data_IF_854834472652
#
_entry.id   IF_854834472652
#
_cell.length_a   1.000
_cell.length_b   1.000
_cell.length_c   1.000
_cell.angle_alpha   90.00
_cell.angle_beta   90.00
_cell.angle_gamma   90.00
#
_symmetry.space_group_name_H-M   'P 1'
#
loop_
_entity.id
_entity.type
_entity.pdbx_description
1 polymer ?
#
# COMPACT_ATOMS: atom_id res chain seq x y z
N UNK A 1 -12.88 0.27 7.95
CA UNK A 1 -11.81 -0.90 8.02
C UNK A 1 -11.75 -1.05 7.12
N UNK A 2 -12.39 -1.27 5.84
CA UNK A 2 -11.76 -1.64 4.57
C UNK A 2 -11.05 -1.00 3.72
N UNK A 3 -11.22 0.10 3.53
CA UNK A 3 -9.93 0.63 2.45
C UNK A 3 -9.02 0.85 3.25
N UNK A 4 -9.04 0.90 4.84
CA UNK A 4 -7.81 0.64 5.91
C UNK A 4 -6.88 -0.75 5.84
N UNK A 5 -7.60 -1.63 5.83
CA UNK A 5 -6.76 -2.96 5.36
C UNK A 5 -6.47 -2.88 4.56
N UNK A 6 -6.94 -2.51 2.92
CA UNK A 6 -6.48 -3.06 1.70
C UNK A 6 -5.12 -2.12 1.72
N UNK A 7 -5.51 -0.56 2.12
CA UNK A 7 -4.26 0.28 1.64
C UNK A 7 -2.71 -0.13 2.66
N UNK A 8 -3.09 -0.32 4.11
CA UNK A 8 -1.88 -1.12 4.69
C UNK A 8 -1.48 -2.40 4.06
N UNK A 9 -2.29 -3.21 3.99
CA UNK A 9 -1.65 -4.76 3.31
C UNK A 9 -0.67 -4.22 2.38
N UNK A 10 -1.37 -3.19 1.36
CA UNK A 10 -0.66 -3.04 0.07
C UNK A 10 0.31 -2.10 0.19
N UNK A 11 0.94 -1.15 1.20
CA UNK A 11 1.95 -0.84 1.53
C UNK A 11 2.91 -1.92 2.16
N UNK A 12 2.32 -2.33 3.04
CA UNK A 12 3.18 -3.57 3.74
C UNK A 12 4.11 -4.31 1.92
N UNK A 13 2.96 -4.78 1.63
CA UNK A 13 3.80 -5.80 0.53
C UNK A 13 4.28 -4.82 -0.15
N UNK A 14 3.67 -3.57 -0.35
CA UNK A 14 4.79 -2.81 -1.81
C UNK A 14 6.14 -2.27 -1.05
N UNK A 15 6.40 -1.67 -0.05
CA UNK A 15 7.50 -2.09 0.96
C UNK A 15 8.58 -3.38 0.52
N UNK A 16 7.96 -3.93 1.60
CA UNK A 16 9.00 -5.68 1.75
C UNK A 16 9.36 -5.83 -0.45
N UNK A 17 8.49 -5.60 -1.59
CA UNK A 17 8.89 -6.01 -2.43
C UNK A 17 9.79 -5.03 -3.17
N UNK A 18 9.72 -3.62 -2.93
CA UNK A 18 10.88 -3.15 -2.84
C UNK A 18 12.17 -3.00 -2.41
N UNK A 19 12.30 -3.82 -1.34
CA UNK A 19 13.51 -4.22 -0.60
C UNK A 19 14.00 -5.41 -1.18
N UNK A 20 12.97 -6.28 -1.32
CA UNK A 20 13.53 -7.43 -1.71
C UNK A 20 14.30 -7.32 -3.62
N UNK A 21 13.12 -6.31 -4.26
CA UNK A 21 13.63 -6.43 -5.80
C UNK A 21 14.66 -5.46 -6.37
N UNK A 22 14.52 -4.34 -5.30
CA UNK A 22 15.66 -2.65 -5.12
C UNK A 22 16.00 -3.08 -6.93
N UNK A 23 14.59 -2.78 -7.74
CA UNK A 23 15.15 -2.37 -8.87
C UNK A 23 14.97 -0.48 -9.04
N UNK A 24 15.96 -0.14 -9.56
CA UNK A 24 16.67 0.97 -9.52
C UNK A 24 15.63 1.77 -10.58
N UNK A 25 15.47 2.87 -10.58
CA UNK A 25 14.47 3.85 -11.35
C UNK A 25 14.83 3.79 -12.68
N UNK A 26 13.87 3.86 -14.09
CA UNK A 26 14.22 4.03 -14.61
C UNK A 26 15.43 5.12 -15.73
N UNK A 27 14.93 6.11 -15.33
CA UNK A 27 16.30 7.29 -15.13
C UNK A 27 18.09 6.58 -14.49
N UNK A 28 17.90 5.96 -13.71
CA UNK A 28 19.06 5.43 -13.33
C UNK A 28 19.89 4.39 -13.94
N UNK A 29 18.75 3.57 -14.39
CA UNK A 29 19.19 2.48 -15.36
C UNK A 29 19.95 3.08 -16.59
N UNK A 30 18.99 4.40 -17.14
CA UNK A 30 18.97 4.27 -18.91
C UNK A 30 19.33 5.92 -18.55
N UNK A 31 20.40 7.10 -18.20
CA UNK A 31 20.65 8.31 -18.11
C UNK A 31 20.73 8.93 -19.66
N UNK A 32 19.91 8.10 -20.62
CA UNK A 32 19.12 8.85 -22.04
C UNK A 32 17.68 9.27 -21.78
N UNK A 33 17.44 7.72 -20.56
CA UNK A 33 16.04 8.05 -20.51
C UNK A 33 15.35 9.36 -20.06
N UNK A 34 14.07 9.97 -21.05
CA UNK A 34 13.17 11.27 -20.68
C UNK A 34 12.50 10.82 -19.80
N UNK A 35 12.63 11.98 -18.38
CA UNK A 35 11.28 11.62 -17.37
C UNK A 35 10.70 13.67 -17.05
N UNK A 36 10.03 13.43 -16.64
CA UNK A 36 9.40 15.12 -16.76
C UNK A 36 9.88 15.20 -14.99
N UNK A 37 11.10 16.17 -15.14
CA UNK A 37 11.82 16.75 -13.86
C UNK A 37 10.83 17.28 -12.57
N UNK A 38 9.80 18.06 -12.50
CA UNK A 38 9.13 18.20 -11.59
C UNK A 38 8.49 16.70 -11.12
N UNK A 39 8.61 15.48 -11.51
CA UNK A 39 8.22 14.15 -11.10
C UNK A 39 9.10 13.15 -10.08
N UNK A 40 10.72 14.07 -10.64
CA UNK A 40 11.57 13.26 -9.69
C UNK A 40 11.11 13.25 -8.19
N UNK A 41 11.11 14.75 -7.61
CA UNK A 41 11.12 14.96 -6.09
C UNK A 41 10.09 14.27 -5.59
N UNK A 42 8.78 13.73 -5.99
CA UNK A 42 7.73 13.03 -5.78
C UNK A 42 8.20 11.76 -5.81
N UNK A 43 9.34 10.70 -6.94
CA UNK A 43 9.56 9.27 -7.23
C UNK A 43 10.81 9.10 -6.43
N UNK A 44 10.28 8.85 -4.70
CA UNK A 44 11.32 8.30 -3.74
C UNK A 44 11.30 6.45 -3.78
N UNK A 45 12.66 6.26 -3.89
CA UNK A 45 12.96 5.02 -2.96
C UNK A 45 12.91 4.05 -4.68
N UNK A 46 12.72 2.90 -4.99
CA UNK A 46 12.86 1.53 -5.51
C UNK A 46 12.25 1.94 -6.54
N UNK A 47 12.13 1.49 -7.82
CA UNK A 47 10.71 1.44 -9.08
C UNK A 47 10.08 0.31 -8.39
N UNK A 48 10.04 -0.65 -8.27
CA UNK A 48 9.10 -1.65 -8.66
C UNK A 48 8.41 -2.16 -7.43
N UNK A 49 7.82 -2.51 -6.89
CA UNK A 49 6.50 -1.92 -7.74
C UNK A 49 6.18 -0.38 -7.29
N UNK A 50 5.35 0.05 -8.47
CA UNK A 50 4.81 1.36 -7.80
C UNK A 50 4.00 1.66 -6.50
N UNK A 51 4.37 2.58 -6.35
CA UNK A 51 3.54 2.79 -5.05
C UNK A 51 2.53 3.88 -4.96
N UNK A 52 2.81 4.66 -5.99
CA UNK A 52 1.32 5.14 -6.16
C UNK A 52 0.02 4.66 -7.39
N UNK A 53 0.30 3.80 -7.97
CA UNK A 53 -0.52 3.06 -8.84
C UNK A 53 -1.17 2.03 -7.50
N UNK A 54 -0.26 1.60 -6.78
CA UNK A 54 -1.15 0.57 -5.83
C UNK A 54 -2.27 1.36 -4.79
N UNK A 55 -1.76 2.50 -4.61
CA UNK A 55 -2.11 2.87 -3.32
C UNK A 55 -4.29 3.75 -4.30
N UNK A 56 -3.47 4.53 -5.45
CA UNK A 56 -4.83 4.73 -6.51
C UNK A 56 -5.49 3.60 -6.81
N UNK A 57 -4.89 2.50 -7.80
CA UNK A 57 -5.64 1.15 -7.37
C UNK A 57 -6.27 0.61 -6.38
N UNK A 58 -6.04 0.71 -5.20
CA UNK A 58 -6.68 0.20 -3.77
C UNK A 58 -7.73 1.33 -3.77
N UNK A 59 -7.24 2.53 -3.40
CA UNK A 59 -8.32 3.24 -3.09
C UNK A 59 -9.45 3.18 -3.57
N UNK A 60 -9.42 3.27 -5.13
CA UNK A 60 -10.67 4.04 -6.10
C UNK A 60 -11.14 2.78 -6.67
N UNK A 61 -10.44 1.15 -6.30
CA UNK A 61 -10.56 0.26 -6.41
C UNK A 61 -11.89 -0.75 -5.57
N UNK A 62 -11.02 0.17 -4.82
CA UNK A 62 -11.92 -0.15 -3.21
C UNK A 62 -13.61 0.35 -3.06
N UNK A 63 -13.06 1.78 -3.40
CA UNK A 63 -14.68 2.58 -3.36
C UNK A 63 -15.29 2.13 -4.50
N UNK A 64 -15.15 2.06 -5.74
CA UNK A 64 -15.81 1.53 -6.89
C UNK A 64 -16.75 0.28 -6.69
N UNK A 65 -16.10 -0.72 -5.68
CA UNK A 65 -16.31 -1.88 -5.31
C UNK A 65 -17.55 -1.93 -4.29
N UNK A 66 -17.41 -0.99 -3.29
CA UNK A 66 -18.56 -0.31 -2.39
C UNK A 66 -19.34 0.31 -2.57
N UNK A 67 -19.18 1.25 -3.62
CA UNK A 67 -20.35 2.27 -3.42
C UNK A 67 -21.83 1.53 -4.93
N UNK A 68 -22.49 1.87 -4.55
CA UNK A 68 -23.81 1.89 -5.11
C UNK A 68 -24.10 2.49 -6.23
N UNK A 69 -23.86 3.55 -6.56
CA UNK A 69 -23.75 4.73 -7.31
C UNK A 69 -23.09 4.54 -8.61
N UNK A 70 -23.79 4.63 -9.35
CA UNK A 70 -23.13 4.57 -11.12
C UNK A 70 -22.11 5.41 -11.65
N UNK A 71 -22.23 6.42 -11.31
CA UNK A 71 -21.21 7.79 -11.91
C UNK A 71 -19.51 7.61 -10.68
N UNK A 72 -20.32 7.19 -9.36
CA UNK A 72 -18.87 7.43 -8.70
C UNK A 72 -18.22 5.75 -8.71
N UNK A 73 -19.19 5.05 -9.04
CA UNK A 73 -18.32 3.78 -9.65
C UNK A 73 -17.86 4.42 -11.11
N UNK A 74 -17.71 5.33 -11.93
CA UNK A 74 -17.33 5.51 -13.32
C UNK A 74 -16.28 6.70 -13.13
N UNK A 75 -16.09 7.03 -12.62
CA UNK A 75 -15.01 7.85 -11.66
C UNK A 75 -13.83 7.24 -11.30
N UNK A 76 -14.27 6.70 -10.22
CA UNK A 76 -13.18 6.00 -9.31
C UNK A 76 -12.72 4.93 -10.39
N UNK A 77 -13.07 3.90 -11.35
CA UNK A 77 -12.39 3.23 -12.16
C UNK A 77 -12.00 4.09 -13.29
N UNK A 78 -12.00 4.95 -13.97
CA UNK A 78 -11.09 5.92 -14.50
C UNK A 78 -10.02 6.20 -13.71
N UNK A 79 -10.20 7.01 -12.42
CA UNK A 79 -8.99 7.55 -11.89
C UNK A 79 -7.76 6.17 -11.29
N UNK A 80 -8.34 5.04 -11.33
CA UNK A 80 -7.85 3.79 -11.04
C UNK A 80 -6.97 3.26 -12.27
N UNK A 81 -7.23 3.94 -13.39
CA UNK A 81 -6.52 3.26 -14.65
C UNK A 81 -6.06 4.80 -15.07
N UNK A 82 -6.47 5.78 -14.89
CA UNK A 82 -5.36 6.93 -15.07
C UNK A 82 -4.10 7.59 -14.26
N UNK A 83 -4.12 6.97 -12.95
CA UNK A 83 -3.18 7.07 -12.16
C UNK A 83 -1.70 6.35 -12.72
N UNK A 84 -2.11 4.90 -12.71
CA UNK A 84 -1.12 4.05 -13.66
C UNK A 84 -0.44 4.37 -14.89
N UNK A 85 -1.41 4.96 -15.80
CA UNK A 85 -0.71 5.43 -17.27
C UNK A 85 0.26 7.10 -16.51
N UNK A 86 -0.29 7.56 -16.13
CA UNK A 86 0.13 9.13 -15.41
C UNK A 86 1.77 8.42 -15.26
N UNK A 87 1.88 7.46 -14.07
CA UNK A 87 3.09 7.24 -13.87
C UNK A 87 3.83 6.50 -15.01
N UNK A 88 3.67 5.89 -15.72
CA UNK A 88 4.31 6.08 -17.17
C UNK A 88 4.87 7.09 -17.89
N UNK A 89 3.67 7.80 -18.07
CA UNK A 89 3.56 9.12 -19.08
C UNK A 89 5.05 9.71 -18.31
N UNK A 90 4.81 10.53 -17.20
CA UNK A 90 5.96 11.04 -16.22
C UNK A 90 7.18 10.02 -16.21
N UNK A 91 7.43 9.09 -16.88
CA UNK A 91 8.86 8.97 -17.23
C UNK A 91 9.70 7.70 -15.25
N UNK A 92 8.25 8.06 -14.31
CA UNK A 92 8.71 7.45 -12.95
C UNK A 92 8.86 6.06 -13.16
N UNK A 93 8.01 5.15 -13.47
CA UNK A 93 7.33 3.84 -13.40
C UNK A 93 7.51 2.73 -14.82
N UNK A 94 8.39 1.77 -14.80
CA UNK A 94 7.43 1.16 -16.25
C UNK A 94 6.63 0.43 -15.98
N UNK A 95 6.14 -0.75 -17.47
CA UNK A 95 4.65 -1.07 -17.09
C UNK A 95 4.92 -2.12 -16.79
N UNK A 96 5.92 -3.15 -16.06
CA UNK A 96 5.91 -3.75 -15.14
C UNK A 96 5.63 -3.25 -14.10
N UNK A 97 6.81 -2.32 -13.29
CA UNK A 97 6.16 -1.94 -12.00
C UNK A 97 4.75 -1.45 -11.81
N UNK A 98 3.99 -1.12 -12.82
CA UNK A 98 2.68 -0.59 -12.99
C UNK A 98 1.71 -1.77 -12.53
N UNK A 99 2.34 -2.78 -13.70
CA UNK A 99 0.95 -3.92 -14.07
C UNK A 99 1.24 -4.96 -12.19
N UNK A 100 2.41 -5.18 -11.95
CA UNK A 100 2.55 -5.60 -10.84
C UNK A 100 1.79 -4.88 -9.52
N UNK A 101 1.76 -3.51 -9.28
CA UNK A 101 1.35 -2.92 -8.53
C UNK A 101 -0.31 -2.78 -8.35
N UNK A 102 -0.61 -2.54 -9.81
CA UNK A 102 -2.88 -2.94 -10.05
C UNK A 102 -3.12 -4.10 -9.66
N UNK A 103 -2.43 -5.61 -10.36
CA UNK A 103 -2.67 -6.82 -9.78
C UNK A 103 -2.80 -7.11 -8.57
N UNK A 104 -1.77 -6.62 -7.51
CA UNK A 104 -1.53 -6.69 -6.37
C UNK A 104 -2.96 -6.00 -5.29
N UNK A 105 -3.26 -4.73 -5.60
CA UNK A 105 -4.25 -4.09 -5.52
C UNK A 105 -5.47 -4.62 -5.68
N UNK A 106 -5.73 -5.10 -7.23
CA UNK A 106 -7.21 -5.80 -7.39
C UNK A 106 -7.04 -6.98 -6.35
N UNK A 107 -5.85 -7.71 -6.43
CA UNK A 107 -6.20 -8.72 -5.31
C UNK A 107 -6.89 -8.54 -3.98
N UNK A 108 -5.79 -7.87 -3.30
CA UNK A 108 -6.06 -7.18 -2.23
C UNK A 108 -7.46 -6.66 -1.94
N UNK A 109 -8.24 -6.02 -2.69
CA UNK A 109 -9.51 -5.38 -2.92
C UNK A 109 -10.49 -6.63 -3.08
N UNK A 110 -10.05 -7.65 -3.76
CA UNK A 110 -11.47 -8.50 -4.03
C UNK A 110 -11.49 -9.39 -2.84
N UNK A 111 -9.92 -10.12 -2.31
CA UNK A 111 -10.49 -10.86 -1.28
C UNK A 111 -10.15 -10.26 0.01
N UNK A 112 -10.13 -8.89 0.63
CA UNK A 112 -10.47 -8.39 1.58
C UNK A 112 -12.02 -8.20 1.72
N UNK A 113 -12.34 -7.56 0.42
CA UNK A 113 -13.94 -7.46 0.60
C UNK A 113 -14.37 -8.20 1.40
N UNK A 114 -14.26 -9.85 1.11
CA UNK A 114 -15.71 -10.45 1.91
C UNK A 114 -14.98 -10.64 3.45
N UNK A 115 -13.74 -10.92 3.84
CA UNK A 115 -13.70 -10.62 5.03
C UNK A 115 -14.03 -9.80 5.86
N UNK A 116 -13.95 -8.35 5.15
CA UNK A 116 -14.69 -7.41 6.24
C UNK A 116 -16.03 -7.09 6.19
N UNK A 117 -17.13 -7.87 5.02
CA UNK A 117 -18.26 -7.45 5.24
C UNK A 117 -18.62 -8.56 6.83
N UNK A 118 -17.61 -9.83 6.92
CA UNK A 118 -17.78 -10.49 8.12
C UNK A 118 -17.44 -10.01 9.15
N UNK A 119 -16.55 -9.22 9.23
CA UNK A 119 -16.42 -8.47 10.45
C UNK A 119 -17.58 -7.25 10.96
N UNK A 120 -18.44 -6.86 10.15
CA UNK A 120 -19.20 -6.03 10.62
C UNK A 120 -20.37 -6.85 11.47
N UNK A 121 -21.14 -8.49 10.94
CA UNK A 121 -21.43 -9.13 11.76
C UNK A 121 -20.64 -10.04 12.80
N UNK A 122 -19.55 -9.95 13.46
CA UNK A 122 -18.85 -10.48 13.68
C UNK A 122 -17.77 -9.80 14.51
N UNK A 123 -18.15 -8.99 15.54
CA UNK A 123 -16.68 -7.80 16.01
C UNK A 123 -16.00 -8.71 16.61
N UNK A 124 -15.80 -9.80 17.21
CA UNK A 124 -14.69 -10.69 17.47
C UNK A 124 -13.60 -10.55 16.39
N UNK A 125 -14.14 -10.51 15.04
CA UNK A 125 -13.40 -10.63 13.87
C UNK A 125 -12.97 -9.64 13.64
N UNK A 126 -13.16 -8.47 13.94
CA UNK A 126 -12.51 -7.29 13.64
C UNK A 126 -11.27 -7.05 14.44
N UNK A 127 -11.41 -7.57 15.89
CA UNK A 127 -10.34 -7.65 16.71
C UNK A 127 -8.96 -8.57 15.74
N UNK A 128 -9.13 -10.00 16.14
CA UNK A 128 -8.80 -11.04 15.12
C UNK A 128 -8.26 -9.85 13.76
N UNK A 129 -8.71 -9.65 13.06
CA UNK A 129 -8.13 -8.99 11.79
C UNK A 129 -6.94 -7.77 11.96
N UNK A 130 -7.54 -6.67 12.94
CA UNK A 130 -6.58 -5.52 13.58
C UNK A 130 -5.49 -6.46 14.28
N UNK A 131 -5.14 -7.38 15.12
CA UNK A 131 -4.08 -8.34 15.48
C UNK A 131 -3.36 -8.57 14.70
N UNK A 132 -3.90 -8.87 13.63
CA UNK A 132 -3.36 -9.80 12.21
C UNK A 132 -2.52 -8.74 11.42
N UNK A 133 -3.32 -7.50 11.47
CA UNK A 133 -2.46 -6.61 10.84
C UNK A 133 -1.43 -6.14 11.89
N UNK A 134 -1.40 -5.71 12.96
CA UNK A 134 -0.20 -5.71 13.86
C UNK A 134 0.69 -6.46 13.97
N UNK A 135 0.53 -7.65 13.64
CA UNK A 135 1.43 -9.42 13.87
C UNK A 135 2.38 -8.78 12.43
N UNK A 136 1.46 -8.81 11.12
CA UNK A 136 2.05 -8.91 10.00
C UNK A 136 3.28 -7.58 10.32
N UNK A 137 2.74 -5.77 10.44
CA UNK A 137 3.10 -5.03 10.82
C UNK A 137 4.80 -5.35 11.50
N UNK A 138 4.52 -5.70 12.47
CA UNK A 138 5.82 -6.59 13.42
C UNK A 138 6.72 -7.25 12.62
N UNK A 139 6.49 -8.01 11.94
CA UNK A 139 6.67 -8.68 11.12
C UNK A 139 7.72 -7.81 10.18
N UNK A 140 6.94 -7.01 9.50
CA UNK A 140 7.68 -6.24 8.53
C UNK A 140 8.64 -5.07 9.45
N UNK A 141 8.31 -5.04 10.48
CA UNK A 141 9.69 -4.19 11.43
C UNK A 141 10.51 -5.26 11.95
N UNK A 142 10.25 -6.51 11.78
CA UNK A 142 11.54 -7.20 12.36
C UNK A 142 12.39 -7.78 11.26
N UNK A 143 11.99 -7.89 9.96
CA UNK A 143 12.76 -8.09 9.03
C UNK A 143 13.42 -6.28 8.58
N UNK A 144 13.05 -5.03 8.42
CA UNK A 144 13.82 -4.48 8.35
C UNK A 144 14.97 -3.97 9.15
N UNK A 145 14.54 -4.58 10.46
CA UNK A 145 15.40 -4.18 11.33
C UNK A 145 16.64 -5.40 11.84
N UNK A 146 16.28 -7.00 11.33
CA UNK A 146 17.31 -7.70 11.81
C UNK A 146 17.84 -8.70 10.28
N UNK A 147 17.07 -8.20 9.19
CA UNK A 147 17.38 -8.35 7.75
C UNK A 147 18.98 -7.80 7.66
N UNK A 148 20.33 -8.86 7.27
CA UNK A 148 21.11 -7.87 6.89
C UNK A 148 21.37 -7.50 5.43
N UNK A 149 21.58 -6.71 5.12
CA UNK A 149 20.82 -6.44 4.13
C UNK A 149 22.57 -5.86 2.83
N UNK A 150 22.26 -6.26 1.70
CA UNK A 150 23.54 -6.38 0.94
C UNK A 150 24.46 -4.76 0.70
N UNK A 151 25.82 -4.66 1.19
CA UNK A 151 26.43 -3.96 1.19
C UNK A 151 25.65 -2.44 0.05
N UNK A 152 25.41 -2.91 -1.06
CA UNK A 152 25.06 -1.81 -1.97
C UNK A 152 24.27 -1.12 -2.37
N UNK A 153 22.95 -1.54 -0.91
CA UNK A 153 21.86 -0.79 -0.93
C UNK A 153 21.71 0.12 -0.81
N UNK A 154 20.90 0.97 -1.53
CA UNK A 154 21.13 2.58 -1.68
C UNK A 154 20.22 2.80 0.23
N UNK A 155 20.93 3.58 1.20
CA UNK A 155 20.92 3.78 2.32
C UNK A 155 19.26 4.64 3.04
N UNK A 156 19.16 5.77 1.62
CA UNK A 156 17.75 6.47 1.48
C UNK A 156 16.64 5.47 1.71
N UNK A 157 17.03 4.54 0.60
CA UNK A 157 15.53 3.66 0.41
C UNK A 157 15.69 2.77 1.71
N UNK A 158 16.65 2.54 2.56
CA UNK A 158 16.79 1.63 3.60
C UNK A 158 15.88 2.21 4.57
N UNK A 159 16.61 3.57 4.87
CA UNK A 159 15.84 4.36 6.10
C UNK A 159 14.46 4.95 5.91
N UNK A 160 13.84 4.60 4.66
CA UNK A 160 12.41 5.41 3.93
C UNK A 160 11.61 4.18 4.15
N UNK A 161 11.96 2.38 3.66
CA UNK A 161 11.46 1.19 4.49
C UNK A 161 11.64 0.87 5.52
N UNK A 162 12.40 1.42 6.63
CA UNK A 162 12.10 1.51 7.98
C UNK A 162 11.39 2.19 8.46
N UNK A 163 11.40 3.74 7.80
CA UNK A 163 10.50 4.38 9.01
C UNK A 163 9.14 4.29 8.59
N UNK A 164 8.65 3.60 7.28
CA UNK A 164 7.39 3.26 6.81
C UNK A 164 6.90 1.82 7.16
N UNK A 165 7.91 1.07 8.08
CA UNK A 165 7.60 0.06 8.68
C UNK A 165 7.15 0.56 10.44
N UNK A 166 7.84 0.84 10.65
CA UNK A 166 7.32 1.43 12.07
C UNK A 166 5.92 2.68 12.08
N UNK A 167 5.59 3.34 10.93
CA UNK A 167 4.57 4.18 11.13
C UNK A 167 3.78 2.83 10.35
N UNK A 168 3.58 1.96 9.73
CA UNK A 168 2.34 1.10 9.47
C UNK A 168 2.32 0.19 11.12
N UNK A 169 2.98 -0.15 11.86
CA UNK A 169 3.26 -0.34 13.08
C UNK A 169 2.43 0.17 14.26
N UNK A 170 3.12 1.21 14.29
CA UNK A 170 2.33 2.72 15.32
C UNK A 170 0.82 2.87 14.43
N UNK A 171 0.21 2.93 13.18
CA UNK A 171 -1.44 2.82 12.67
C UNK A 171 -1.70 1.84 12.94
N UNK A 172 -1.50 0.61 13.05
CA UNK A 172 -2.14 -0.48 13.61
C UNK A 172 -2.40 -0.65 14.52
N UNK A 173 -1.32 -0.81 15.44
CA UNK A 173 -1.61 -0.11 16.73
C UNK A 173 -2.75 0.17 17.33
N UNK A 174 -2.77 1.39 16.72
CA UNK A 174 -3.65 2.63 17.36
C UNK A 174 -5.13 2.15 16.90
N UNK A 175 -5.28 2.02 15.26
CA UNK A 175 -6.41 1.51 15.21
C UNK A 175 -7.00 -0.03 16.26
N UNK A 176 -5.99 -0.84 16.31
CA UNK A 176 -6.21 -1.89 17.74
C UNK A 176 -6.71 -1.03 19.42
N UNK A 177 -6.01 -0.58 19.62
CA UNK A 177 -5.92 0.41 20.91
C UNK A 177 -7.28 0.94 20.99
N UNK A 178 -7.63 2.00 19.57
CA UNK A 178 -8.69 2.85 19.51
C UNK A 178 -10.41 1.84 19.60
N UNK A 179 -10.19 0.84 19.07
CA UNK A 179 -11.51 0.03 18.31
C UNK A 179 -11.21 -0.87 20.05
N UNK A 180 -10.67 -0.96 21.08
CA UNK A 180 -10.59 -1.70 22.47
C UNK A 180 -11.23 -0.48 23.10
N UNK A 181 -10.50 0.43 22.99
CA UNK A 181 -11.03 1.78 24.10
C UNK A 181 -12.80 2.16 23.95
N UNK A 182 -12.77 2.25 22.46
CA UNK A 182 -14.09 2.26 21.63
C UNK A 182 -15.05 1.51 22.38
N UNK A 183 -15.21 0.12 22.29
CA UNK A 183 -16.20 -0.83 22.56
C UNK A 183 -15.83 -1.05 24.63
N UNK A 184 -14.88 -0.35 25.22
CA UNK A 184 -15.23 -0.69 26.49
C UNK A 184 -16.02 0.23 27.42
N UNK A 185 -15.79 1.82 26.38
CA UNK A 185 -16.10 3.08 27.09
C UNK A 185 -16.73 4.02 26.30
N UNK A 186 -17.38 4.12 24.97
CA UNK A 186 -17.80 4.74 24.06
C UNK A 186 -19.34 4.08 23.49
N UNK A 187 -19.31 2.79 23.27
CA UNK A 187 -20.23 1.90 23.16
C UNK A 187 -21.43 2.49 22.02
N UNK A 188 -20.62 2.97 20.71
CA UNK A 188 -21.25 3.37 19.29
C UNK A 188 -21.92 2.42 19.06
N UNK A 189 -23.20 2.64 19.27
CA UNK A 189 -23.94 1.45 18.33
C UNK A 189 -24.57 2.36 16.57
#
# INVERSE_FOLDING_TARGET
YYLLSVGFLGTVLNQFLKLAFRIPRPWVRDPQFSIVESARTGADGYSFPSGHTQNAVATFGGIARFTRHRWVRGICIALAILVPISRMYLGVHTPLDVSVASVTALVLVTVLYPVIEQTEKHPRMLTGLLVALCVIAAGYVAYVSLHTFPADIDAANLASGTENAWKLLGATAGMLLGSCLERRFVHYE
#
